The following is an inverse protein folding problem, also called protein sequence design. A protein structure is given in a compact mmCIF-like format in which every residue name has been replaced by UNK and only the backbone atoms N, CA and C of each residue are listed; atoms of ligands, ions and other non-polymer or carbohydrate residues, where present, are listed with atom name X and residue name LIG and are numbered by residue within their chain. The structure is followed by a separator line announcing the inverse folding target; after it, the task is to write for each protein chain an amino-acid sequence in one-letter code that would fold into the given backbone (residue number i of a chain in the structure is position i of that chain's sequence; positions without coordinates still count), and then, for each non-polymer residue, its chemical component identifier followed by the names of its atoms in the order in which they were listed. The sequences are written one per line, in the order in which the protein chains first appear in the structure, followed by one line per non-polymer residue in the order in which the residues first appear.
data_IF_691836951897
#
_entry.id   IF_691836951897
#
_cell.length_a   1.000
_cell.length_b   1.000
_cell.length_c   1.000
_cell.angle_alpha   90.00
_cell.angle_beta   90.00
_cell.angle_gamma   90.00
#
_symmetry.space_group_name_H-M   'P 1'
#
loop_
_entity.id
_entity.type
_entity.pdbx_description
1 polymer ?
#
# COMPACT_ATOMS: atom_id res chain seq x y z
N UNK A 1 -6.58 -2.44 -5.85
CA UNK A 1 -5.03 -1.59 -5.51
C UNK A 1 -4.74 -1.49 -3.96
N UNK A 2 -3.89 -1.90 -3.72
CA UNK A 2 -2.94 -1.95 -2.53
C UNK A 2 -3.31 -0.65 -1.89
N UNK A 3 -3.63 -0.16 -0.64
CA UNK A 3 -3.80 0.54 0.15
C UNK A 3 -2.99 1.21 0.96
N UNK A 4 -1.57 0.81 0.89
CA UNK A 4 -0.36 1.15 1.82
C UNK A 4 0.09 2.35 0.82
N UNK A 5 -0.16 3.15 1.94
CA UNK A 5 0.47 4.62 1.76
C UNK A 5 -0.61 5.95 1.17
N UNK A 6 -0.35 7.14 1.52
CA UNK A 6 -1.20 7.73 0.86
C UNK A 6 -1.37 8.00 -0.66
N UNK A 7 -0.84 8.00 -1.47
CA UNK A 7 -0.84 8.04 -2.86
C UNK A 7 -1.48 6.95 -3.35
N UNK A 8 -1.13 5.37 -3.01
CA UNK A 8 -1.70 4.05 -3.30
C UNK A 8 -3.07 4.24 -2.94
N UNK A 9 -3.52 5.12 -1.78
CA UNK A 9 -5.03 4.81 -1.19
C UNK A 9 -5.50 5.41 -1.98
N UNK A 10 -5.21 6.78 -2.24
CA UNK A 10 -5.61 8.04 -2.86
C UNK A 10 -5.06 8.21 -4.45
N UNK A 11 -5.15 7.27 -5.11
CA UNK A 11 -3.97 6.88 -6.40
C UNK A 11 -4.92 8.01 -7.58
N UNK A 12 -5.50 8.67 -7.32
CA UNK A 12 -6.22 9.84 -8.86
C UNK A 12 -5.26 11.27 -8.57
N UNK A 13 -4.91 11.68 -9.66
CA UNK A 13 -3.38 12.69 -9.59
C UNK A 13 -4.53 14.10 -9.42
N UNK A 14 -5.75 14.14 -9.25
CA UNK A 14 -5.94 15.35 -8.56
C UNK A 14 -5.67 15.13 -6.97
N UNK A 15 -5.38 14.88 -6.55
CA UNK A 15 -4.98 14.34 -5.04
C UNK A 15 -3.60 15.14 -4.93
N UNK A 16 -2.95 15.12 -6.06
CA UNK A 16 -1.59 15.36 -5.60
C UNK A 16 -1.53 16.66 -5.46
N UNK A 17 -0.10 17.08 -4.87
CA UNK A 17 -0.08 18.92 -4.81
C UNK A 17 1.15 19.09 -5.95
N UNK A 18 1.40 18.07 -6.81
CA UNK A 18 2.44 18.48 -8.07
C UNK A 18 2.20 17.86 -8.92
N UNK A 19 3.08 17.49 -10.14
CA UNK A 19 2.87 16.74 -11.42
C UNK A 19 3.17 15.28 -11.20
N UNK A 20 4.21 14.86 -10.27
CA UNK A 20 4.37 13.48 -9.60
C UNK A 20 4.13 13.07 -8.37
N UNK A 21 4.35 12.19 -8.14
CA UNK A 21 3.86 11.69 -6.95
C UNK A 21 5.62 12.12 -5.73
N UNK A 22 4.88 11.96 -4.19
CA UNK A 22 5.90 12.47 -3.00
C UNK A 22 7.23 10.90 -3.20
N UNK A 23 8.10 12.02 -3.58
CA UNK A 23 9.56 10.68 -3.69
C UNK A 23 9.51 9.79 -2.51
N UNK A 24 9.32 9.73 -1.38
CA UNK A 24 9.18 9.14 0.21
C UNK A 24 8.45 8.16 -0.77
N UNK A 25 7.28 8.10 -1.16
CA UNK A 25 6.36 6.69 -1.63
C UNK A 25 6.86 6.13 -3.04
N UNK A 26 6.89 6.95 -3.80
CA UNK A 26 7.78 6.76 -5.40
C UNK A 26 8.62 6.19 -5.01
N UNK A 27 9.74 6.05 -4.18
CA UNK A 27 10.92 5.53 -4.33
C UNK A 27 10.96 4.18 -3.46
N UNK A 28 10.38 4.00 -2.64
CA UNK A 28 10.36 2.96 -1.51
C UNK A 28 9.07 1.66 -2.11
N UNK A 29 8.12 2.50 -2.36
CA UNK A 29 6.80 1.56 -2.43
C UNK A 29 6.31 1.33 -4.17
N UNK A 30 5.94 0.56 -4.61
CA UNK A 30 5.39 0.45 -5.67
C UNK A 30 4.49 1.44 -5.78
N UNK A 31 4.06 2.48 -7.14
CA UNK A 31 3.54 3.59 -7.46
C UNK A 31 2.24 2.92 -8.34
N UNK A 32 0.87 3.29 -8.27
CA UNK A 32 -0.45 2.46 -8.84
C UNK A 32 0.06 0.61 -7.92
N UNK A 33 0.21 1.27 -7.08
CA UNK A 33 0.34 -0.51 -6.18
C UNK A 33 -1.11 -1.33 -6.86
N UNK A 34 -0.89 -2.52 -7.73
CA UNK A 34 -2.49 -3.65 -7.50
C UNK A 34 -1.67 -4.77 -7.80
N UNK A 35 -2.24 -6.12 -6.58
CA UNK A 35 -2.11 -6.83 -6.78
C UNK A 35 -3.92 -7.68 -6.99
N UNK A 36 -3.70 -9.04 -7.70
CA UNK A 36 -4.45 -10.25 -7.54
C UNK A 36 -5.17 -10.38 -6.17
N UNK A 37 -6.30 -10.39 -6.13
CA UNK A 37 -6.55 -10.92 -4.84
C UNK A 37 -8.55 -10.43 -4.41
N UNK A 38 -8.25 -11.25 -3.00
CA UNK A 38 -9.63 -10.72 -2.55
C UNK A 38 -9.63 -9.15 -1.25
N UNK A 39 -10.75 -8.55 -1.52
CA UNK A 39 -10.71 -7.59 -0.77
C UNK A 39 -12.16 -7.14 -0.07
N UNK A 40 -12.22 -7.13 1.00
CA UNK A 40 -13.44 -7.09 2.20
C UNK A 40 -13.11 -5.93 2.40
N UNK A 41 -13.68 -4.25 2.60
CA UNK A 41 -13.80 -3.31 2.99
C UNK A 41 -15.22 -3.00 3.54
N UNK A 42 -15.57 -1.71 4.42
CA UNK A 42 -17.09 -1.36 5.12
C UNK A 42 -16.29 -0.17 5.85
N UNK A 43 -17.79 0.03 6.59
CA UNK A 43 -17.68 1.27 7.54
C UNK A 43 -17.87 1.06 8.91
N UNK A 44 -17.89 1.27 9.80
CA UNK A 44 -18.53 1.21 11.41
C UNK A 44 -18.21 2.57 12.23
N UNK A 45 -19.20 2.53 13.21
CA UNK A 45 -19.05 3.81 14.27
C UNK A 45 -19.80 4.80 13.93
N UNK A 46 -20.01 5.25 14.46
CA UNK A 46 -20.94 7.11 14.44
C UNK A 46 -20.19 8.06 14.65
N UNK A 47 -20.27 9.24 14.20
CA UNK A 47 -20.29 10.87 14.50
C UNK A 47 -18.19 11.08 14.41
N UNK A 48 -17.59 10.91 15.80
CA UNK A 48 -16.39 11.42 15.68
C UNK A 48 -15.99 9.84 15.80
N UNK A 49 -16.58 8.96 16.33
CA UNK A 49 -16.01 7.59 16.34
C UNK A 49 -16.58 6.89 14.59
N UNK A 50 -16.26 7.39 13.67
CA UNK A 50 -16.45 6.62 12.60
C UNK A 50 -15.45 6.26 11.94
N UNK A 51 -15.24 4.96 11.43
CA UNK A 51 -13.83 4.25 11.11
C UNK A 51 -14.10 3.12 9.97
N UNK A 52 -13.64 3.71 8.64
CA UNK A 52 -13.43 2.86 7.40
C UNK A 52 -12.50 1.76 7.44
N UNK A 53 -12.80 0.52 7.27
CA UNK A 53 -11.37 -0.67 7.08
C UNK A 53 -11.45 -1.39 5.59
N UNK A 54 -10.18 -1.63 5.37
CA UNK A 54 -10.22 -2.41 4.45
C UNK A 54 -9.42 -3.83 4.57
N UNK A 55 -9.44 -4.97 4.31
CA UNK A 55 -8.35 -5.79 4.86
C UNK A 55 -8.50 -6.33 3.04
N UNK A 56 -6.87 -7.14 3.13
CA UNK A 56 -7.18 -7.87 1.61
C UNK A 56 -6.07 -8.76 1.89
N UNK A 57 -6.27 -10.56 0.77
CA UNK A 57 -5.52 -11.18 0.48
C UNK A 57 -5.01 -10.66 -1.12
N UNK A 58 -3.63 -11.01 -0.96
CA UNK A 58 -3.66 -10.33 -2.67
C UNK A 58 -2.01 -11.78 -2.53
N UNK A 59 -1.87 -11.65 -3.97
CA UNK A 59 -1.11 -12.18 -5.07
C UNK A 59 0.44 -12.24 -4.08
N UNK A 60 1.01 -10.87 -3.62
CA UNK A 60 2.04 -10.61 -2.94
C UNK A 60 3.06 -10.24 -4.18
N UNK A 61 4.39 -9.56 -3.17
CA UNK A 61 5.26 -8.90 -4.33
C UNK A 61 6.01 -10.27 -4.25
N UNK A 62 6.80 -9.94 -5.29
CA UNK A 62 7.97 -10.80 -6.63
C UNK A 62 9.20 -10.13 -5.72
N UNK A 63 9.84 -10.93 -5.34
CA UNK A 63 11.43 -10.54 -4.91
C UNK A 63 12.41 -10.20 -6.10
N UNK A 64 12.12 -10.69 -7.31
CA UNK A 64 13.15 -10.23 -8.52
C UNK A 64 12.53 -8.55 -9.14
N UNK A 65 12.07 -8.28 -8.49
CA UNK A 65 11.82 -6.75 -8.69
C UNK A 65 12.66 -5.67 -7.40
N UNK A 66 13.11 -6.72 -6.49
CA UNK A 66 13.95 -5.86 -5.45
C UNK A 66 15.00 -5.51 -5.86
N UNK A 67 15.96 -4.00 -5.44
CA UNK A 67 17.09 -3.70 -5.28
C UNK A 67 17.17 -3.26 -4.17
N UNK A 68 19.24 -2.58 -4.07
CA UNK A 68 18.90 -2.06 -3.07
C UNK A 68 19.13 -0.46 -2.77
N UNK A 69 18.68 0.05 -4.07
CA UNK A 69 18.41 1.59 -4.42
C UNK A 69 16.64 1.75 -4.20
N UNK A 70 15.55 0.78 -4.54
CA UNK A 70 14.48 0.87 -4.68
C UNK A 70 13.69 0.27 -4.05
N UNK A 71 13.82 -0.76 -3.19
CA UNK A 71 13.70 -1.48 -2.32
C UNK A 71 12.47 -2.94 -2.68
N UNK A 72 11.34 -2.28 -2.41
CA UNK A 72 10.49 -3.00 -2.85
C UNK A 72 9.59 -2.38 -4.33
N UNK A 73 9.79 -1.02 -4.62
CA UNK A 73 9.38 -0.36 -5.48
C UNK A 73 8.78 -1.20 -6.60
N UNK A 74 9.71 -2.05 -7.34
CA UNK A 74 9.63 -2.71 -8.99
C UNK A 74 9.23 -4.24 -8.34
N UNK A 75 8.92 -4.42 -7.23
CA UNK A 75 7.73 -6.33 -6.65
C UNK A 75 6.89 -6.82 -6.74
N UNK A 76 6.10 -5.43 -7.71
CA UNK A 76 4.43 -5.66 -8.01
C UNK A 76 4.88 -6.31 -9.06
N UNK A 77 3.97 -7.39 -8.80
CA UNK A 77 3.35 -8.70 -10.24
C UNK A 77 2.74 -7.73 -11.07
N UNK A 78 2.52 -8.14 -11.85
CA UNK A 78 1.65 -7.42 -13.84
C UNK A 78 0.67 -7.38 -13.81
N UNK A 79 0.56 -8.59 -14.15
CA UNK A 79 -0.63 -9.02 -14.65
C UNK A 79 -1.44 -10.28 -14.17
N UNK A 80 -2.69 -10.47 -14.17
CA UNK A 80 -3.50 -11.59 -13.75
C UNK A 80 -2.51 -13.03 -14.15
N UNK A 81 -2.89 -12.73 -15.14
CA UNK A 81 -1.91 -13.81 -16.17
C UNK A 81 -0.98 -14.59 -15.52
N UNK A 82 -0.25 -13.49 -15.04
CA UNK A 82 1.38 -13.59 -15.01
C UNK A 82 1.63 -13.77 -13.47
N UNK A 83 0.39 -13.30 -12.64
CA UNK A 83 0.66 -13.14 -11.23
C UNK A 83 0.50 -14.62 -10.58
N UNK A 84 1.69 -14.86 -9.56
CA UNK A 84 2.44 -15.74 -8.86
C UNK A 84 1.62 -15.91 -7.62
N UNK A 85 0.94 -16.70 -7.07
CA UNK A 85 0.09 -16.64 -5.58
C UNK A 85 0.66 -17.69 -4.97
N UNK A 86 1.72 -17.94 -4.73
CA UNK A 86 2.71 -19.28 -4.08
C UNK A 86 2.79 -18.61 -2.72
N UNK A 87 3.56 -17.07 -2.54
CA UNK A 87 2.80 -16.05 -0.83
C UNK A 87 2.27 -15.66 -1.20
N UNK A 88 0.94 -15.67 -0.32
CA UNK A 88 0.04 -14.35 -0.95
C UNK A 88 0.30 -13.56 0.82
N UNK A 89 0.24 -12.12 0.27
CA UNK A 89 0.21 -10.76 0.97
C UNK A 89 -0.94 -10.57 1.34
N UNK A 90 -0.77 -10.25 3.15
CA UNK A 90 -1.91 -9.77 4.04
C UNK A 90 -1.83 -7.89 4.09
N UNK A 91 -2.86 -7.86 3.74
CA UNK A 91 -3.08 -5.99 3.58
C UNK A 91 -4.03 -5.71 4.16
N UNK A 92 -3.83 -4.70 5.30
CA UNK A 92 -4.86 -4.36 6.30
C UNK A 92 -4.78 -2.72 6.78
N UNK A 93 -6.11 -1.48 6.12
CA UNK A 93 -6.04 -0.10 6.57
C UNK A 93 -7.52 -0.06 7.31
N UNK A 94 -7.02 0.73 7.84
CA UNK A 94 -8.23 1.71 9.00
C UNK A 94 -8.00 3.11 8.63
N UNK A 95 -8.84 3.17 8.37
CA UNK A 95 -9.30 5.24 8.07
C UNK A 95 -10.01 5.44 9.49
N UNK A 96 -9.71 6.76 10.06
CA UNK A 96 -10.80 7.33 11.17
C UNK A 96 -10.95 8.44 10.08
N UNK A 97 -12.22 8.48 10.19
CA UNK A 97 -12.56 10.15 9.84
C UNK A 97 -13.94 10.42 10.01
N UNK A 98 -13.40 11.01 11.93
CA UNK A 98 -14.50 11.33 12.75
C UNK A 98 -14.77 12.66 12.85
N UNK A 99 -13.71 13.28 12.40
CA UNK A 99 -13.93 14.87 12.31
C UNK A 99 -13.76 15.71 10.79
N UNK A 100 -15.14 16.30 10.32
CA UNK A 100 -15.09 17.22 9.01
C UNK A 100 -13.91 17.30 8.68
N UNK A 101 -13.75 16.99 7.75
CA UNK A 101 -11.96 17.79 7.08
C UNK A 101 -11.06 17.02 7.36
N UNK A 102 -10.74 15.75 8.17
CA UNK A 102 -9.66 15.42 8.72
C UNK A 102 -9.70 13.88 8.68
N UNK A 103 -8.57 13.12 7.81
CA UNK A 103 -8.65 11.27 7.73
C UNK A 103 -7.55 11.14 8.30
N UNK A 104 -7.23 10.14 9.56
CA UNK A 104 -6.17 9.53 9.67
C UNK A 104 -6.36 8.14 9.05
N UNK A 105 -5.29 7.88 8.81
CA UNK A 105 -5.35 6.59 8.26
C UNK A 105 -3.67 5.33 8.78
N UNK A 106 -3.92 4.26 8.55
CA UNK A 106 -2.96 3.09 9.17
C UNK A 106 -2.85 2.35 8.06
N UNK A 107 -2.03 1.56 7.79
CA UNK A 107 -2.09 0.75 6.85
C UNK A 107 -0.65 -0.58 6.89
N UNK A 108 -0.78 -1.57 6.78
CA UNK A 108 -0.34 -2.81 7.22
C UNK A 108 -0.26 -3.40 5.90
N UNK A 109 1.34 -3.91 5.43
CA UNK A 109 1.36 -5.22 4.52
C UNK A 109 2.21 -6.09 4.51
N UNK A 110 1.93 -7.26 5.05
CA UNK A 110 2.90 -8.34 5.33
C UNK A 110 2.36 -9.69 4.19
N UNK A 111 4.04 -9.93 3.59
CA UNK A 111 3.98 -11.02 2.84
C UNK A 111 5.72 -11.84 3.31
N UNK A 112 5.35 -13.03 3.67
CA UNK A 112 6.27 -13.87 4.59
C UNK A 112 7.45 -14.05 3.82
N UNK A 113 6.88 -14.34 2.06
CA UNK A 113 8.19 -14.76 1.32
C UNK A 113 8.05 -14.13 -0.11
N UNK A 114 8.47 -13.07 -0.45
CA UNK A 114 8.40 -12.24 -1.41
C UNK A 114 9.61 -13.06 -2.50
N UNK A 115 10.28 -13.91 -2.07
CA UNK A 115 11.27 -14.54 -2.76
C UNK A 115 10.56 -15.77 -3.88
N UNK A 116 9.73 -16.47 -2.41
CA UNK A 116 8.75 -17.88 -3.43
C UNK A 116 7.53 -17.45 -4.45
N UNK A 117 7.64 -15.76 -4.76
CA UNK A 117 6.82 -15.75 -5.79
C UNK A 117 7.78 -15.44 -6.58
N UNK A 118 9.10 -15.50 -6.98
CA UNK A 118 10.39 -14.85 -7.73
C UNK A 118 10.73 -16.36 -8.43
N UNK A 119 11.14 -15.74 -9.51
CA UNK A 119 11.48 -17.10 -10.08
C UNK A 119 12.89 -17.54 -9.56
N UNK A 120 12.69 -19.04 -9.88
CA UNK A 120 13.78 -19.84 -9.43
C UNK A 120 15.26 -19.41 -9.65
N UNK A 121 15.54 -18.92 -10.96
CA UNK A 121 16.76 -18.91 -11.44
C UNK A 121 16.93 -18.03 -10.79
N UNK A 122 16.75 -16.82 -10.31
CA UNK A 122 17.02 -15.38 -9.95
C UNK A 122 17.00 -15.40 -8.23
N UNK A 123 16.57 -16.45 -7.48
CA UNK A 123 16.75 -16.37 -5.95
C UNK A 123 16.54 -18.02 -5.23
N UNK A 124 17.80 -17.65 -5.41
CA UNK A 124 18.13 -19.04 -4.91
C UNK A 124 17.56 -19.61 -3.38
N UNK A 125 16.10 -20.13 -3.03
CA UNK A 125 15.67 -20.12 -1.71
C UNK A 125 15.63 -19.41 -0.99
N UNK A 126 15.71 -17.90 -1.25
CA UNK A 126 16.03 -17.35 0.32
C UNK A 126 14.91 -16.60 0.54
N UNK A 127 14.49 -17.13 1.78
CA UNK A 127 13.28 -16.31 1.99
C UNK A 127 13.24 -14.67 2.06
N UNK A 128 12.50 -13.63 1.92
CA UNK A 128 12.14 -12.45 1.69
C UNK A 128 10.68 -12.09 2.71
N UNK A 129 11.58 -11.72 3.64
CA UNK A 129 9.87 -11.55 4.48
C UNK A 129 9.79 -9.72 4.29
N UNK A 130 8.39 -9.21 4.23
CA UNK A 130 7.96 -8.11 3.42
C UNK A 130 7.28 -7.40 4.50
N UNK A 131 7.33 -6.78 5.19
CA UNK A 131 6.52 -5.64 6.27
C UNK A 131 6.73 -4.26 5.72
N UNK A 132 5.87 -3.55 5.89
CA UNK A 132 5.16 -2.41 5.37
C UNK A 132 4.21 -1.80 6.61
N UNK A 133 4.31 -0.82 7.14
CA UNK A 133 3.68 -0.03 8.08
C UNK A 133 3.60 1.36 7.64
N UNK A 134 2.08 2.05 7.20
CA UNK A 134 2.19 3.09 7.23
C UNK A 134 1.43 3.64 8.52
N UNK A 135 1.37 4.96 8.11
CA UNK A 135 0.48 6.08 8.99
C UNK A 135 0.56 7.30 7.94
N UNK A 136 -0.52 7.73 7.77
CA UNK A 136 -0.65 9.01 6.92
C UNK A 136 -1.70 9.53 7.58
N UNK A 137 -1.84 10.79 7.22
CA UNK A 137 -3.08 12.18 7.51
C UNK A 137 -3.50 12.94 6.76
N UNK A 138 -4.37 13.04 6.44
CA UNK A 138 -4.70 14.46 5.40
C UNK A 138 -5.90 14.97 6.48
N UNK A 139 -5.54 16.62 6.07
CA UNK A 139 -6.55 17.85 6.77
C UNK A 139 -7.14 18.39 5.60
N UNK A 140 -8.07 18.75 5.21
CA UNK A 140 -8.60 19.66 3.93
C UNK A 140 -9.66 20.49 4.84
N UNK A 141 -9.14 22.41 4.65
CA UNK A 141 -10.27 23.19 5.33
C UNK A 141 -10.33 24.08 4.23
N UNK A 142 -10.86 25.17 3.88
CA UNK A 142 -11.54 25.43 2.73
C UNK A 142 -10.37 26.94 2.42
N UNK A 143 -9.24 27.05 3.25
CA UNK A 143 -8.16 27.61 3.17
C UNK A 143 -6.73 26.75 3.56
N UNK A 144 -6.48 25.98 4.08
CA UNK A 144 -5.93 25.05 3.82
C UNK A 144 -5.91 23.49 3.60
N UNK A 145 -5.12 22.84 2.70
CA UNK A 145 -4.55 21.53 2.73
C UNK A 145 -3.38 20.92 3.16
N UNK A 146 -3.50 20.25 4.46
CA UNK A 146 -2.63 19.45 4.98
C UNK A 146 -2.62 18.01 4.41
N UNK A 147 -1.32 17.35 3.99
CA UNK A 147 -1.09 15.91 3.77
C UNK A 147 0.19 15.32 4.58
N UNK A 148 0.46 14.42 5.40
CA UNK A 148 1.52 14.00 6.21
C UNK A 148 1.45 12.50 6.20
N UNK A 149 2.82 11.54 5.44
CA UNK A 149 2.86 10.32 5.53
C UNK A 149 4.17 10.03 6.21
N UNK A 150 4.52 8.97 6.92
CA UNK A 150 5.15 7.90 7.55
C UNK A 150 5.53 6.63 7.25
N UNK A 151 6.13 5.94 6.51
CA UNK A 151 6.55 4.77 6.04
C UNK A 151 8.20 4.20 7.10
N UNK A 152 7.31 3.13 7.40
CA UNK A 152 8.47 1.87 7.99
C UNK A 152 8.52 0.68 7.67
#
# INVERSE_FOLDING_TARGET
IVPVGLTNAHHEPMNFFGTVRPEGESSLIPCSWHETGLAFYGTFGQKAARFNYQAMVVSGLNANGFDRNNWVQKGKQGKFEEDRMQHPAFVARLDWTGVPGLRAGVSYYYCDNAGGNADISTVYNTKFPVNIFTVDAQYVHPYVIARANVLI
#
